data_IF_392960239152
#
_entry.id   IF_392960239152
#
_cell.length_a   1.000
_cell.length_b   1.000
_cell.length_c   1.000
_cell.angle_alpha   90.00
_cell.angle_beta   90.00
_cell.angle_gamma   90.00
#
_symmetry.space_group_name_H-M   'P 1'
#
loop_
_entity.id
_entity.type
_entity.pdbx_description
1 polymer ?
#
# COMPACT_ATOMS: atom_id res chain seq x y z
N UNK A 1 4.26 -21.78 -5.29
CA UNK A 1 4.22 -20.35 -4.36
C UNK A 1 3.05 -20.05 -5.36
N UNK A 2 2.32 -19.52 -4.48
CA UNK A 2 0.84 -18.75 -4.16
C UNK A 2 0.89 -17.49 -4.45
N UNK A 3 1.66 -16.48 -4.68
CA UNK A 3 1.52 -15.61 -5.07
C UNK A 3 2.08 -15.39 -6.42
N UNK A 4 2.85 -15.89 -6.88
CA UNK A 4 3.37 -16.58 -8.58
C UNK A 4 1.83 -16.64 -8.93
N UNK A 5 0.95 -17.79 -8.71
CA UNK A 5 0.08 -18.39 -8.82
C UNK A 5 -0.50 -16.81 -9.52
N UNK A 6 -0.84 -16.13 -8.29
CA UNK A 6 -1.82 -15.09 -8.36
C UNK A 6 -1.39 -13.71 -9.28
N UNK A 7 -0.40 -14.12 -9.09
CA UNK A 7 0.30 -13.06 -10.32
C UNK A 7 -0.03 -13.66 -12.28
N UNK A 8 -0.07 -15.10 -11.97
CA UNK A 8 0.14 -15.22 -13.74
C UNK A 8 -1.53 -15.36 -13.70
N UNK A 9 -2.28 -15.42 -12.67
CA UNK A 9 -3.79 -15.25 -12.91
C UNK A 9 -3.94 -13.95 -13.62
N UNK A 10 -3.63 -12.77 -13.00
CA UNK A 10 -3.77 -11.38 -13.03
C UNK A 10 -3.07 -10.81 -14.58
N UNK A 11 -2.09 -11.27 -15.12
CA UNK A 11 -1.42 -11.16 -15.64
C UNK A 11 -2.09 -11.43 -17.10
N UNK A 12 -2.66 -13.03 -17.19
CA UNK A 12 -3.75 -13.26 -18.35
C UNK A 12 -4.70 -12.31 -18.80
N UNK A 13 -5.11 -11.39 -18.05
CA UNK A 13 -6.32 -10.06 -18.27
C UNK A 13 -5.53 -8.76 -18.92
N UNK A 14 -4.38 -9.08 -19.13
CA UNK A 14 -3.64 -7.57 -19.36
C UNK A 14 -3.52 -8.00 -21.02
N UNK A 15 -3.83 -6.52 -21.66
CA UNK A 15 -3.11 -6.62 -23.21
C UNK A 15 -1.47 -6.02 -23.09
N UNK A 16 -1.14 -6.08 -24.33
CA UNK A 16 0.34 -5.84 -24.38
C UNK A 16 1.33 -5.04 -23.61
N UNK A 17 0.16 -3.75 -23.35
CA UNK A 17 0.99 -2.62 -22.76
C UNK A 17 0.48 -2.17 -22.07
N UNK A 18 -0.50 -3.12 -21.18
CA UNK A 18 -1.13 -2.89 -20.30
C UNK A 18 -0.44 -2.99 -18.75
N UNK A 19 -0.42 -2.15 -17.57
CA UNK A 19 -0.04 -2.46 -16.04
C UNK A 19 -1.01 -1.91 -15.35
N UNK A 20 -0.75 -3.07 -14.30
CA UNK A 20 -1.91 -3.35 -13.81
C UNK A 20 -1.13 -2.72 -12.06
N UNK A 21 -2.17 -2.01 -11.37
CA UNK A 21 -1.42 -1.36 -10.55
C UNK A 21 -2.48 -2.17 -9.58
N UNK A 22 -2.05 -2.63 -8.69
CA UNK A 22 -2.41 -3.40 -7.74
C UNK A 22 -2.28 -3.84 -6.08
N UNK A 23 -2.61 -3.72 -5.39
CA UNK A 23 -2.91 -3.59 -3.77
C UNK A 23 -2.39 -5.18 -3.26
N UNK A 24 -1.20 -5.00 -2.17
CA UNK A 24 -1.08 -6.50 -1.73
C UNK A 24 -0.05 -6.09 -0.55
N UNK A 25 0.19 -7.48 0.43
CA UNK A 25 0.70 -7.34 1.52
C UNK A 25 2.25 -7.81 1.01
N UNK A 26 3.61 -6.99 1.18
CA UNK A 26 4.74 -7.57 1.21
C UNK A 26 5.15 -7.92 2.66
N UNK A 27 5.29 -9.55 2.77
CA UNK A 27 5.93 -9.68 4.17
C UNK A 27 7.19 -9.98 3.75
N UNK A 28 7.96 -9.43 5.01
CA UNK A 28 9.22 -9.64 5.44
C UNK A 28 9.75 -10.51 5.99
N UNK A 29 10.76 -11.60 5.58
CA UNK A 29 10.94 -12.78 6.62
C UNK A 29 12.62 -12.42 6.80
N UNK A 30 12.32 -13.32 7.88
CA UNK A 30 14.13 -13.45 8.03
C UNK A 30 15.12 -14.38 7.86
N UNK A 31 16.27 -13.56 6.55
CA UNK A 31 17.29 -14.24 6.10
C UNK A 31 17.93 -15.47 6.85
N UNK A 32 17.90 -16.88 7.22
CA UNK A 32 18.12 -17.11 7.94
C UNK A 32 19.96 -17.52 7.14
N UNK A 33 20.64 -17.30 8.26
CA UNK A 33 22.38 -18.12 7.48
C UNK A 33 21.91 -19.14 6.32
N UNK A 34 22.88 -19.10 5.24
CA UNK A 34 22.87 -20.46 4.52
C UNK A 34 23.26 -21.47 5.55
N UNK A 35 22.92 -22.79 4.93
CA UNK A 35 22.42 -24.00 6.22
C UNK A 35 21.61 -24.51 6.78
N UNK A 36 20.70 -23.86 7.05
CA UNK A 36 19.13 -24.21 8.41
C UNK A 36 17.72 -24.08 7.06
N UNK A 37 17.61 -25.18 6.75
CA UNK A 37 15.70 -25.36 6.11
C UNK A 37 15.21 -25.30 7.12
N UNK A 38 14.56 -23.42 7.85
CA UNK A 38 14.00 -23.63 8.65
C UNK A 38 12.98 -22.72 7.69
N UNK A 39 11.72 -22.92 7.93
CA UNK A 39 10.71 -21.97 7.35
C UNK A 39 10.53 -20.71 8.12
N UNK A 40 10.99 -19.76 7.01
CA UNK A 40 11.37 -18.06 7.05
C UNK A 40 9.90 -17.85 8.33
N UNK A 41 11.41 -17.04 9.47
CA UNK A 41 10.26 -16.79 10.09
C UNK A 41 9.91 -15.38 9.56
N UNK A 42 7.97 -15.09 9.69
CA UNK A 42 7.80 -13.77 9.53
C UNK A 42 7.88 -12.77 10.49
N UNK A 43 8.50 -11.38 10.00
CA UNK A 43 9.02 -10.77 10.87
C UNK A 43 8.37 -9.15 10.57
N UNK A 44 7.75 -9.05 9.99
CA UNK A 44 6.59 -7.76 9.59
C UNK A 44 6.22 -7.65 7.87
N UNK A 45 5.20 -6.84 7.99
CA UNK A 45 4.30 -6.47 6.65
C UNK A 45 4.53 -5.29 6.14
N UNK A 46 4.30 -4.50 4.65
CA UNK A 46 4.02 -3.71 4.32
C UNK A 46 2.89 -3.55 3.65
N UNK A 47 1.77 -2.48 3.82
CA UNK A 47 0.89 -2.64 3.01
C UNK A 47 1.28 -1.54 1.36
N UNK A 48 1.19 -2.74 0.69
CA UNK A 48 1.98 -2.15 -0.87
C UNK A 48 0.64 -2.08 -1.63
N UNK A 49 1.42 -1.26 -2.64
CA UNK A 49 0.93 -0.88 -4.20
C UNK A 49 2.23 -1.58 -5.20
N UNK A 50 1.51 -2.28 -5.89
CA UNK A 50 2.49 -2.62 -7.05
C UNK A 50 2.36 -2.29 -8.16
N UNK A 51 2.97 -2.41 -9.38
CA UNK A 51 2.84 -2.18 -10.94
C UNK A 51 3.37 -3.45 -11.71
N UNK A 52 2.59 -4.19 -11.82
CA UNK A 52 3.05 -5.19 -12.97
C UNK A 52 2.32 -5.25 -14.05
N UNK A 53 3.68 -5.05 -15.12
CA UNK A 53 3.10 -5.33 -17.23
C UNK A 53 3.06 -6.91 -17.15
N UNK A 54 2.52 -6.54 -18.52
CA UNK A 54 1.95 -7.47 -19.45
C UNK A 54 2.91 -9.03 -19.23
N UNK A 55 3.78 -9.26 -18.55
CA UNK A 55 4.86 -10.03 -18.54
C UNK A 55 5.16 -10.42 -17.23
N UNK A 56 4.40 -10.69 -16.24
CA UNK A 56 4.13 -10.40 -14.77
C UNK A 56 5.47 -9.69 -14.28
N UNK A 57 6.09 -9.17 -14.55
CA UNK A 57 7.48 -8.17 -13.90
C UNK A 57 7.06 -7.30 -13.15
N UNK A 58 7.26 -7.11 -12.40
CA UNK A 58 7.27 -5.88 -11.12
C UNK A 58 8.12 -5.24 -11.62
N UNK A 59 7.63 -3.39 -12.09
CA UNK A 59 8.26 -2.34 -12.41
C UNK A 59 8.28 -1.86 -11.28
N UNK A 60 8.07 -1.36 -10.00
CA UNK A 60 8.17 -0.65 -8.90
C UNK A 60 6.53 -1.48 -8.11
N UNK A 61 7.21 -0.69 -6.50
CA UNK A 61 6.59 -1.15 -5.26
C UNK A 61 6.78 0.24 -4.75
N UNK A 62 5.64 0.63 -4.22
CA UNK A 62 5.16 1.49 -3.69
C UNK A 62 4.89 1.15 -1.77
N UNK A 63 5.62 1.40 -0.46
CA UNK A 63 4.87 0.95 1.09
C UNK A 63 4.19 2.12 1.44
N UNK A 64 3.38 1.76 2.16
CA UNK A 64 2.37 2.83 2.27
C UNK A 64 3.34 3.31 4.05
N UNK A 65 3.29 4.72 3.79
CA UNK A 65 4.22 5.57 4.89
C UNK A 65 3.11 5.97 6.24
N UNK A 66 2.32 6.18 6.06
CA UNK A 66 1.28 6.81 7.29
C UNK A 66 0.31 5.24 7.33
N UNK A 67 0.43 4.77 8.06
CA UNK A 67 0.07 3.43 9.39
C UNK A 67 -1.46 3.90 10.11
N UNK A 68 -2.27 3.45 9.96
CA UNK A 68 -3.38 3.45 10.67
C UNK A 68 -3.02 3.33 12.38
N UNK A 69 -3.00 4.12 13.11
CA UNK A 69 -2.94 3.12 14.30
C UNK A 69 -3.58 2.74 14.81
N UNK A 70 -3.61 1.44 15.65
CA UNK A 70 -4.26 0.47 16.34
C UNK A 70 -4.67 -0.53 15.43
N UNK A 71 -4.86 -0.39 13.98
CA UNK A 71 -4.73 -0.92 12.88
C UNK A 71 -3.61 -1.84 12.00
N UNK A 72 -3.03 -0.85 11.81
CA UNK A 72 -1.51 -1.23 10.99
C UNK A 72 -0.48 -1.83 12.24
N UNK A 73 -0.61 -0.68 12.85
CA UNK A 73 0.57 -0.99 14.18
C UNK A 73 -0.10 -0.75 15.99
N UNK A 74 0.77 -1.44 16.80
CA UNK A 74 -0.20 -1.26 18.28
C UNK A 74 1.10 0.29 18.70
N UNK A 75 0.44 1.33 18.65
CA UNK A 75 1.63 2.22 19.85
C UNK A 75 1.72 2.06 21.07
N UNK A 76 2.94 2.35 21.16
CA UNK A 76 3.55 2.16 22.55
C UNK A 76 3.42 0.27 22.99
N UNK A 77 3.50 -0.14 21.86
CA UNK A 77 3.39 -1.51 22.06
C UNK A 77 3.51 -2.56 23.48
N UNK A 78 4.58 -2.40 24.24
CA UNK A 78 5.05 -2.57 25.90
C UNK A 78 3.98 -2.25 26.44
N UNK A 79 3.77 -0.98 26.49
CA UNK A 79 2.91 -1.03 27.80
C UNK A 79 1.07 -1.20 27.47
N UNK A 80 0.46 -1.00 25.94
CA UNK A 80 -0.96 -1.32 25.52
C UNK A 80 -1.03 -2.69 25.70
N UNK A 81 0.37 -3.67 25.50
CA UNK A 81 -0.10 -4.86 25.62
C UNK A 81 0.13 -4.90 27.01
N UNK A 82 0.58 -4.94 27.87
CA UNK A 82 0.33 -5.19 29.53
C UNK A 82 -1.10 -4.94 29.95
N UNK A 83 -1.58 -3.60 29.76
CA UNK A 83 -3.04 -3.45 29.90
C UNK A 83 -3.83 -4.39 29.19
N UNK A 84 -3.33 -5.13 28.17
CA UNK A 84 -4.72 -6.26 27.74
C UNK A 84 -5.10 -6.07 26.14
N UNK A 85 -4.57 -4.64 25.76
CA UNK A 85 -4.52 -4.06 24.89
C UNK A 85 -4.38 -4.83 23.40
N UNK A 86 -4.70 -5.31 22.17
CA UNK A 86 -4.21 -5.66 21.07
C UNK A 86 -4.64 -4.46 19.77
N UNK A 87 -4.21 -4.85 18.75
CA UNK A 87 -4.70 -4.54 17.40
C UNK A 87 -6.20 -4.88 17.44
N UNK A 88 -6.70 -3.61 16.47
CA UNK A 88 -8.11 -3.73 16.30
C UNK A 88 -8.17 -5.27 15.02
N UNK A 89 -7.21 -5.02 13.83
CA UNK A 89 -7.51 -5.96 13.08
C UNK A 89 -6.58 -7.22 13.46
N UNK A 90 -7.08 -8.48 12.78
CA UNK A 90 -6.44 -9.90 13.53
C UNK A 90 -4.52 -10.17 12.81
N UNK A 91 -4.05 -10.61 13.00
CA UNK A 91 -2.81 -10.70 12.95
C UNK A 91 -1.67 -10.56 13.80
N UNK A 92 -0.43 -11.58 14.21
CA UNK A 92 0.69 -11.19 14.79
C UNK A 92 1.77 -10.26 14.40
N UNK A 93 1.55 -9.72 13.11
CA UNK A 93 2.78 -9.19 12.55
C UNK A 93 2.40 -7.44 12.36
N UNK A 94 3.11 -6.86 12.82
CA UNK A 94 3.19 -5.36 12.80
C UNK A 94 3.29 -4.92 11.50
N UNK A 95 2.59 -3.83 10.47
CA UNK A 95 3.18 -2.91 9.07
C UNK A 95 4.49 -2.45 9.45
N UNK A 96 5.27 -2.55 8.32
CA UNK A 96 6.35 -1.14 8.65
C UNK A 96 6.11 -0.32 7.50
N UNK A 97 6.36 1.37 7.89
CA UNK A 97 6.17 2.20 7.41
C UNK A 97 6.72 2.31 6.60
N UNK A 98 6.54 2.54 4.85
CA UNK A 98 7.15 3.18 3.83
C UNK A 98 7.68 4.53 3.96
N UNK A 99 8.37 5.02 3.14
CA UNK A 99 9.39 6.09 3.42
C UNK A 99 9.15 7.64 2.97
N UNK A 100 7.45 7.60 2.49
CA UNK A 100 6.80 8.50 2.20
C UNK A 100 6.16 8.93 0.66
N UNK A 101 5.58 10.18 0.43
CA UNK A 101 4.79 10.15 -1.25
C UNK A 101 5.90 9.53 -1.85
N UNK A 102 5.66 9.10 -3.05
CA UNK A 102 6.68 9.09 -4.29
C UNK A 102 5.93 8.94 -5.66
N UNK A 103 6.84 9.60 -6.54
CA UNK A 103 5.77 9.07 -7.91
C UNK A 103 6.46 7.68 -8.82
N UNK A 104 6.18 7.30 -9.28
CA UNK A 104 6.70 6.37 -10.48
C UNK A 104 6.05 6.65 -11.98
N UNK A 105 7.35 6.14 -13.00
CA UNK A 105 6.77 6.21 -14.36
C UNK A 105 6.02 4.58 -14.37
N UNK A 106 4.60 5.24 -15.32
CA UNK A 106 3.68 4.18 -15.62
C UNK A 106 4.23 4.13 -17.15
N UNK A 107 4.35 3.39 -17.88
CA UNK A 107 4.66 3.15 -19.38
C UNK A 107 3.37 3.67 -20.04
N UNK A 108 3.64 4.72 -20.79
CA UNK A 108 1.90 5.32 -21.98
C UNK A 108 0.86 5.84 -20.84
N UNK A 109 1.09 5.81 -19.48
CA UNK A 109 0.48 6.72 -19.03
C UNK A 109 0.71 8.00 -18.45
N UNK A 110 1.93 8.41 -17.87
CA UNK A 110 3.06 8.91 -17.34
C UNK A 110 3.17 8.68 -15.82
N UNK A 111 3.21 9.62 -15.06
CA UNK A 111 3.81 9.69 -13.66
C UNK A 111 2.63 9.44 -12.59
N UNK A 112 2.65 8.28 -11.60
CA UNK A 112 1.44 8.16 -10.63
C UNK A 112 1.76 8.47 -9.62
N UNK A 113 1.40 9.48 -8.80
CA UNK A 113 1.78 9.75 -7.20
C UNK A 113 0.52 8.28 -6.44
N UNK A 114 1.35 7.75 -5.49
CA UNK A 114 0.78 6.73 -4.71
C UNK A 114 0.30 6.87 -3.24
N UNK A 115 -1.09 6.79 -2.82
CA UNK A 115 -1.41 7.00 -1.53
C UNK A 115 -2.05 5.76 -1.32
N UNK A 116 -2.47 5.54 -0.06
CA UNK A 116 -3.30 4.26 0.47
C UNK A 116 -3.77 3.92 1.16
N UNK A 117 -5.29 4.16 1.02
CA UNK A 117 -6.41 4.45 1.93
C UNK A 117 -6.52 5.34 2.37
N UNK A 118 -6.00 5.57 3.90
CA UNK A 118 -6.09 6.48 5.05
C UNK A 118 -4.77 7.76 4.59
N UNK A 119 -4.06 7.29 3.94
CA UNK A 119 -2.98 8.52 3.25
C UNK A 119 -2.99 9.41 3.26
N UNK A 120 -4.52 9.52 2.10
CA UNK A 120 -5.43 10.37 1.32
C UNK A 120 -5.80 11.84 1.99
N UNK A 121 -6.05 11.29 3.56
CA UNK A 121 -6.76 12.82 4.43
C UNK A 121 -5.57 13.28 4.83
N UNK A 122 -4.05 13.31 4.40
CA UNK A 122 -3.44 14.42 5.03
C UNK A 122 -3.18 15.34 3.65
N UNK A 123 -3.00 16.34 3.98
CA UNK A 123 -3.11 17.59 3.24
C UNK A 123 -1.94 18.05 3.52
N UNK A 124 -1.17 18.79 1.74
CA UNK A 124 -0.22 18.80 1.93
C UNK A 124 1.19 17.59 1.96
N UNK A 125 0.85 16.37 1.65
CA UNK A 125 1.54 15.34 1.94
C UNK A 125 1.50 14.46 0.90
N UNK A 126 0.21 14.37 0.06
CA UNK A 126 -0.28 13.38 -0.89
C UNK A 126 0.77 13.45 -2.07
N UNK A 127 1.54 14.08 -2.30
CA UNK A 127 2.42 14.11 -3.54
C UNK A 127 3.85 14.11 -3.32
N UNK A 128 4.37 13.72 -3.83
CA UNK A 128 6.29 14.02 -3.81
C UNK A 128 6.58 15.53 -4.92
N UNK A 129 6.85 16.57 -4.40
CA UNK A 129 6.92 17.61 -4.76
C UNK A 129 8.02 17.92 -5.59
N UNK A 130 9.18 16.74 -5.42
CA UNK A 130 10.05 17.34 -5.96
C UNK A 130 10.43 16.55 -7.37
N UNK A 131 9.39 15.35 -7.37
CA UNK A 131 9.03 14.82 -8.19
C UNK A 131 7.28 14.69 -8.99
N UNK A 132 7.19 15.95 -9.02
CA UNK A 132 5.24 15.73 -9.25
C UNK A 132 4.90 14.85 -10.12
N UNK A 133 3.56 13.72 -9.55
CA UNK A 133 3.05 12.81 -10.49
C UNK A 133 2.04 13.85 -11.82
N UNK A 134 1.70 13.04 -12.22
CA UNK A 134 0.61 13.39 -13.08
C UNK A 134 -0.95 13.16 -12.98
N UNK A 135 -0.87 12.05 -12.25
CA UNK A 135 -2.23 11.77 -11.14
C UNK A 135 -1.77 11.27 -9.82
N UNK A 136 -3.22 10.53 -9.01
CA UNK A 136 -2.61 10.08 -7.78
C UNK A 136 -3.88 8.43 -8.33
N UNK A 137 -3.07 7.52 -7.73
CA UNK A 137 -3.66 5.96 -7.34
C UNK A 137 -4.01 6.03 -5.97
N UNK A 138 -5.59 5.92 -5.21
CA UNK A 138 -5.67 5.72 -3.87
C UNK A 138 -5.75 4.48 -3.40
N UNK A 139 -5.93 3.52 -3.98
CA UNK A 139 -6.64 2.05 -3.89
C UNK A 139 -7.17 1.91 -2.54
N UNK A 140 -8.27 1.92 -1.90
CA UNK A 140 -9.07 1.96 -0.53
C UNK A 140 -9.74 1.00 -0.63
N UNK A 141 -9.51 0.24 1.20
CA UNK A 141 -10.84 -0.71 1.52
C UNK A 141 -11.71 -0.47 2.31
N UNK A 142 -12.46 0.50 2.29
CA UNK A 142 -13.69 0.94 3.20
C UNK A 142 -14.03 -0.18 4.34
N UNK A 143 -14.06 -1.21 3.70
CA UNK A 143 -14.75 -2.65 4.45
C UNK A 143 -14.58 -2.11 5.93
N UNK A 144 -13.42 -1.63 6.39
CA UNK A 144 -13.53 -1.76 7.77
C UNK A 144 -14.09 -0.52 8.72
N UNK A 145 -14.54 0.17 8.71
CA UNK A 145 -15.07 1.67 8.54
C UNK A 145 -16.63 1.61 8.62
N UNK A 146 -17.35 0.86 8.01
CA UNK A 146 -19.20 0.94 8.21
C UNK A 146 -19.30 1.78 7.15
N UNK A 147 -20.77 1.91 6.89
CA UNK A 147 -21.40 2.88 5.85
C UNK A 147 -21.08 3.74 5.68
N UNK A 148 -20.70 4.85 6.42
CA UNK A 148 -20.72 6.11 6.16
C UNK A 148 -19.03 6.73 6.15
N UNK A 149 -17.89 6.07 6.22
CA UNK A 149 -16.80 5.70 5.93
C UNK A 149 -16.27 6.21 4.35
N UNK A 150 -17.00 5.33 3.55
CA UNK A 150 -16.81 5.67 1.94
C UNK A 150 -16.93 7.18 1.65
N UNK A 151 -18.53 7.89 1.90
CA UNK A 151 -18.85 8.99 1.65
C UNK A 151 -17.48 9.89 2.20
N UNK A 152 -17.19 10.02 3.74
CA UNK A 152 -15.99 10.64 3.92
C UNK A 152 -14.46 10.29 3.09
N UNK A 153 -14.45 9.37 3.08
CA UNK A 153 -12.81 8.91 2.21
C UNK A 153 -12.88 9.64 0.86
N UNK A 154 -14.05 9.58 0.16
CA UNK A 154 -14.34 10.07 -1.22
C UNK A 154 -14.43 11.72 -1.42
N UNK A 155 -14.64 12.32 -0.02
CA UNK A 155 -14.88 13.56 0.10
C UNK A 155 -13.24 14.27 0.46
N UNK A 156 -12.27 13.34 1.21
CA UNK A 156 -11.28 13.87 1.25
C UNK A 156 -10.27 13.70 -0.34
N UNK A 157 -10.79 12.68 -0.58
CA UNK A 157 -10.13 12.48 -2.12
C UNK A 157 -10.30 13.50 -3.31
N UNK A 158 -11.96 13.84 -3.27
CA UNK A 158 -11.93 15.08 -3.94
C UNK A 158 -11.11 16.38 -3.50
N UNK A 159 -11.24 16.85 -2.49
CA UNK A 159 -10.52 18.01 -2.02
C UNK A 159 -8.95 17.66 -1.89
N UNK A 160 -8.17 16.58 -1.88
CA UNK A 160 -6.73 16.22 -2.48
C UNK A 160 -6.93 16.85 -3.93
N UNK A 161 -7.62 16.48 -4.81
CA UNK A 161 -7.57 16.44 -6.19
C UNK A 161 -7.87 18.56 -6.54
N UNK A 162 -8.49 18.58 -5.77
CA UNK A 162 -8.95 20.26 -5.63
C UNK A 162 -7.31 20.88 -5.61
N UNK A 163 -6.81 20.50 -4.50
CA UNK A 163 -5.51 21.27 -3.63
C UNK A 163 -4.65 21.18 -4.17
N UNK A 164 -4.60 19.60 -5.23
CA UNK A 164 -2.87 19.55 -5.40
C UNK A 164 -3.46 20.24 -7.27
N UNK A 165 -4.39 20.18 -7.56
CA UNK A 165 -5.07 19.68 -9.00
C UNK A 165 -4.58 19.02 -10.19
N UNK A 166 -4.97 17.36 -9.28
CA UNK A 166 -4.55 16.42 -9.71
C UNK A 166 -6.14 15.55 -10.09
N UNK A 167 -6.19 14.93 -11.19
CA UNK A 167 -7.40 13.66 -10.96
C UNK A 167 -6.19 12.41 -10.05
N UNK A 168 -7.24 12.27 -9.36
CA UNK A 168 -7.30 10.66 -8.41
C UNK A 168 -8.19 9.37 -8.86
N UNK A 169 -7.58 8.24 -8.77
CA UNK A 169 -8.17 7.44 -9.15
C UNK A 169 -8.25 6.68 -8.09
#
# INVERSE_FOLDING_TARGET
DDSARSRDRLVELLGPNDVLLTGADKIFEEKHAKGVATEGRWIGAANSVFAINAQGKILWRYDKAHLVPYGEYLPMRPFMSAIGLSRLVPGDLDFWPGPGPRSHDVPGFGKVGLQVCYEIIFSGQVVDRANRPDFIFNPTNDAWYGDWAPPQHLAHARLRAIEEGLPIL
#
